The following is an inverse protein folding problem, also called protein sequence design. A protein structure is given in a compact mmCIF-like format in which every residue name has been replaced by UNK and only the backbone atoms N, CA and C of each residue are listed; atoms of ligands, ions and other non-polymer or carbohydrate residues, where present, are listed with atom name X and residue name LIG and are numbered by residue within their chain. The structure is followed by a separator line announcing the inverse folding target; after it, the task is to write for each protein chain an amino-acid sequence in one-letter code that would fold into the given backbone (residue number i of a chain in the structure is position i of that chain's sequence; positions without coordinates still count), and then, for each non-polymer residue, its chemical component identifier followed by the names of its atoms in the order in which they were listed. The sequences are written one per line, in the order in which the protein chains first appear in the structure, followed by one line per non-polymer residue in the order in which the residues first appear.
data_IF_004632721467
#
_entry.id   IF_004632721467
#
_cell.length_a   1.000
_cell.length_b   1.000
_cell.length_c   1.000
_cell.angle_alpha   90.00
_cell.angle_beta   90.00
_cell.angle_gamma   90.00
#
_symmetry.space_group_name_H-M   'P 1'
#
loop_
_entity.id
_entity.type
_entity.pdbx_description
1 polymer ?
#
# COMPACT_ATOMS: atom_id res chain seq x y z
N UNK A 1 11.23 21.52 -44.25
CA UNK A 1 10.10 21.00 -44.46
C UNK A 1 9.89 20.24 -43.11
N UNK A 2 9.23 20.60 -41.92
CA UNK A 2 9.62 20.11 -41.03
C UNK A 2 8.26 19.04 -40.48
N UNK A 3 8.75 18.28 -40.29
CA UNK A 3 8.05 17.11 -40.40
C UNK A 3 7.17 17.29 -39.01
N UNK A 4 5.98 17.94 -38.72
CA UNK A 4 5.27 17.73 -37.60
C UNK A 4 5.07 16.61 -37.04
N UNK A 5 5.89 15.95 -36.04
CA UNK A 5 5.57 14.38 -35.38
C UNK A 5 4.07 14.05 -34.61
N UNK A 6 3.53 13.80 -35.48
CA UNK A 6 1.64 13.85 -34.86
C UNK A 6 1.98 12.88 -33.73
N UNK A 7 2.16 13.61 -32.35
CA UNK A 7 1.88 12.51 -30.82
C UNK A 7 0.77 12.05 -30.83
N UNK A 8 0.84 10.47 -31.45
CA UNK A 8 -0.47 9.69 -31.56
C UNK A 8 -0.58 9.92 -30.14
N UNK A 9 -2.22 10.32 -29.29
CA UNK A 9 -2.09 10.06 -28.25
C UNK A 9 -2.58 8.74 -28.07
N UNK A 10 -2.02 7.72 -26.48
CA UNK A 10 -2.01 6.63 -26.10
C UNK A 10 -3.72 6.43 -25.94
N UNK A 11 -3.83 5.23 -26.51
CA UNK A 11 -5.40 4.67 -26.93
C UNK A 11 -5.33 4.31 -24.83
N UNK A 12 -6.74 5.00 -24.94
CA UNK A 12 -7.29 4.75 -23.52
C UNK A 12 -8.00 3.58 -23.32
N UNK A 13 -7.44 3.25 -21.88
CA UNK A 13 -7.77 1.84 -21.60
C UNK A 13 -8.67 2.07 -20.41
N UNK A 14 -10.06 1.95 -20.94
CA UNK A 14 -11.04 2.35 -20.11
C UNK A 14 -11.19 0.66 -18.73
N UNK A 15 -10.89 -0.24 -18.84
CA UNK A 15 -11.02 -1.30 -17.69
C UNK A 15 -9.88 -0.90 -16.94
N UNK A 16 -8.87 0.00 -17.12
CA UNK A 16 -7.68 0.77 -15.74
C UNK A 16 -8.48 1.39 -15.34
N UNK A 17 -9.34 2.43 -15.76
CA UNK A 17 -9.86 3.72 -15.18
C UNK A 17 -10.59 3.18 -13.97
N UNK A 18 -11.05 1.71 -14.72
CA UNK A 18 -12.47 1.22 -13.72
C UNK A 18 -11.70 0.57 -12.57
N UNK A 19 -10.86 -0.36 -12.91
CA UNK A 19 -9.44 -0.51 -11.70
C UNK A 19 -9.26 0.22 -10.82
N UNK A 20 -9.01 1.39 -11.27
CA UNK A 20 -8.51 2.25 -10.45
C UNK A 20 -9.34 2.96 -10.01
N UNK A 21 -10.48 2.93 -10.43
CA UNK A 21 -11.72 3.71 -9.91
C UNK A 21 -12.12 2.76 -7.87
N UNK A 22 -12.22 2.28 -8.81
CA UNK A 22 -12.33 0.57 -7.61
C UNK A 22 -11.63 0.51 -6.54
N UNK A 23 -10.24 0.62 -6.87
CA UNK A 23 -9.26 0.60 -6.01
C UNK A 23 -8.87 1.61 -4.82
N UNK A 24 -9.99 2.81 -5.30
CA UNK A 24 -9.74 4.39 -4.71
C UNK A 24 -10.88 4.14 -3.35
N UNK A 25 -12.32 3.47 -4.14
CA UNK A 25 -12.86 3.08 -3.32
C UNK A 25 -12.85 1.84 -2.17
N UNK A 26 -11.95 0.96 -2.80
CA UNK A 26 -11.65 0.08 -1.64
C UNK A 26 -10.42 1.07 -0.23
N UNK A 27 -9.37 2.07 -0.78
CA UNK A 27 -8.83 2.71 -0.53
C UNK A 27 -9.88 3.44 1.38
N UNK A 28 -10.88 4.65 0.29
CA UNK A 28 -11.55 4.91 1.22
C UNK A 28 -12.50 4.16 2.14
N UNK A 29 -12.95 2.90 1.66
CA UNK A 29 -13.53 1.95 2.72
C UNK A 29 -12.79 1.40 3.49
N UNK A 30 -11.53 1.35 3.68
CA UNK A 30 -10.71 0.27 4.07
C UNK A 30 -10.17 1.26 5.26
N UNK A 31 -10.13 2.62 5.54
CA UNK A 31 -9.88 3.80 6.29
C UNK A 31 -11.18 4.30 6.90
N UNK A 32 -12.22 3.93 6.16
CA UNK A 32 -13.69 3.92 6.89
C UNK A 32 -14.08 2.76 8.24
N UNK A 33 -13.29 1.76 8.24
CA UNK A 33 -13.33 0.23 8.91
C UNK A 33 -12.22 0.36 10.16
N UNK A 34 -11.34 1.16 9.57
CA UNK A 34 -10.04 0.76 10.66
C UNK A 34 -10.58 1.43 12.16
N UNK A 35 -11.16 2.30 12.34
CA UNK A 35 -12.01 2.40 13.69
C UNK A 35 -12.63 1.78 14.26
N UNK A 36 -13.11 0.69 13.92
CA UNK A 36 -13.57 -0.35 14.16
C UNK A 36 -12.93 -1.52 14.94
N UNK A 37 -11.24 -1.34 14.36
CA UNK A 37 -10.40 -2.46 14.62
C UNK A 37 -9.37 -1.89 15.51
N UNK A 38 -9.26 -0.21 15.45
CA UNK A 38 -7.96 0.43 16.06
C UNK A 38 -7.78 0.70 17.57
N UNK A 39 -8.96 0.66 18.33
CA UNK A 39 -9.01 0.30 19.54
C UNK A 39 -8.70 -0.97 20.48
N UNK A 40 -8.70 -1.41 21.34
CA UNK A 40 -8.94 -2.55 22.11
C UNK A 40 -10.40 -2.31 22.53
N UNK A 41 -11.13 -1.20 22.79
CA UNK A 41 -12.17 -1.21 23.06
C UNK A 41 -13.23 -1.76 22.05
N UNK A 42 -12.97 -0.96 20.80
CA UNK A 42 -13.32 -1.62 19.30
C UNK A 42 -13.35 -2.87 19.06
N UNK A 43 -12.33 -3.39 19.44
CA UNK A 43 -11.86 -4.81 19.17
C UNK A 43 -12.29 -5.95 20.19
N UNK A 44 -12.63 -5.51 21.63
CA UNK A 44 -13.51 -5.98 22.73
C UNK A 44 -15.23 -6.37 22.03
N UNK A 45 -15.81 -5.10 21.46
CA UNK A 45 -17.04 -5.35 20.79
C UNK A 45 -16.94 -6.64 19.61
N UNK A 46 -17.42 -7.51 20.05
CA UNK A 46 -17.73 -8.83 19.14
C UNK A 46 -18.58 -8.46 17.71
N UNK A 47 -19.34 -7.40 17.81
CA UNK A 47 -20.31 -6.86 16.51
C UNK A 47 -18.49 -5.70 15.59
N UNK A 48 -18.32 -4.86 16.14
CA UNK A 48 -17.09 -4.01 15.87
C UNK A 48 -16.00 -5.34 15.34
N UNK A 49 -15.31 -5.99 16.30
CA UNK A 49 -14.32 -6.78 15.34
C UNK A 49 -15.03 -7.98 14.81
N UNK A 50 -16.19 -8.45 14.28
CA UNK A 50 -16.49 -8.90 12.98
C UNK A 50 -16.79 -8.49 12.11
N UNK A 51 -17.61 -6.98 11.89
CA UNK A 51 -17.84 -6.52 10.66
C UNK A 51 -16.55 -6.09 10.38
N UNK A 52 -15.56 -5.40 10.97
CA UNK A 52 -14.24 -4.82 10.88
C UNK A 52 -13.44 -5.55 10.34
N UNK A 53 -13.42 -7.18 10.88
CA UNK A 53 -12.62 -8.18 10.47
C UNK A 53 -13.28 -8.33 8.60
N UNK A 54 -14.46 -8.67 8.53
CA UNK A 54 -15.09 -8.97 7.09
C UNK A 54 -14.85 -7.94 5.80
N UNK A 55 -14.69 -6.72 6.63
CA UNK A 55 -14.84 -5.54 5.63
C UNK A 55 -13.18 -5.07 5.58
N UNK A 56 -12.78 -4.87 6.47
CA UNK A 56 -11.15 -4.82 6.33
C UNK A 56 -10.05 -5.98 5.29
N UNK A 57 -10.38 -6.80 5.45
CA UNK A 57 -10.30 -8.12 5.10
C UNK A 57 -10.25 -8.00 3.35
N UNK A 58 -11.29 -7.69 3.41
CA UNK A 58 -11.73 -7.63 1.18
C UNK A 58 -11.11 -6.29 0.82
N UNK A 59 -10.96 -5.24 1.61
CA UNK A 59 -10.29 -4.30 1.20
C UNK A 59 -9.21 -4.16 0.90
N UNK A 60 -8.21 -5.26 1.92
CA UNK A 60 -6.30 -5.50 1.93
C UNK A 60 -5.82 -5.26 -0.22
N UNK A 61 -6.39 -6.00 -0.67
CA UNK A 61 -5.76 -5.92 -1.93
C UNK A 61 -5.73 -4.12 -2.80
N UNK A 62 -6.31 -3.06 -2.25
CA UNK A 62 -6.29 -1.78 -2.67
C UNK A 62 -4.91 -1.42 -3.14
N UNK A 63 -3.95 -1.26 -2.27
CA UNK A 63 -2.69 -0.69 -2.39
C UNK A 63 -1.69 -2.25 -3.59
N UNK A 64 -2.10 -3.35 -3.30
CA UNK A 64 -1.33 -4.22 -4.60
C UNK A 64 -2.16 -3.89 -5.61
N UNK A 65 -2.99 -3.76 -6.05
CA UNK A 65 -3.87 -2.88 -6.96
C UNK A 65 -3.25 -1.95 -7.87
N UNK A 66 -2.83 -1.03 -6.79
CA UNK A 66 -1.97 0.59 -7.33
C UNK A 66 -0.51 -0.07 -8.00
N UNK A 67 -0.40 -0.81 -7.45
CA UNK A 67 1.20 -1.08 -7.94
C UNK A 67 1.00 -2.07 -8.76
N UNK A 68 0.44 -2.68 -9.29
CA UNK A 68 0.26 -3.53 -10.29
C UNK A 68 -0.05 -3.12 -11.02
N UNK A 69 -1.29 -2.11 -11.66
CA UNK A 69 -1.65 -1.53 -12.54
C UNK A 69 -0.10 -0.06 -12.93
N UNK A 70 0.76 0.44 -12.07
CA UNK A 70 1.98 1.02 -12.05
C UNK A 70 2.76 0.23 -12.89
N UNK A 71 2.99 -1.11 -12.23
CA UNK A 71 3.96 -2.32 -13.17
C UNK A 71 3.22 -2.26 -14.46
N UNK A 72 1.98 -2.60 -14.70
CA UNK A 72 1.41 -3.15 -16.09
C UNK A 72 1.77 -1.45 -16.73
N UNK A 73 1.31 -0.08 -16.58
CA UNK A 73 1.57 0.81 -17.02
C UNK A 73 3.32 1.24 -17.15
N UNK A 74 3.98 0.91 -16.85
CA UNK A 74 5.09 1.92 -16.63
C UNK A 74 6.41 0.84 -17.27
N UNK A 75 6.34 -0.67 -16.45
CA UNK A 75 7.08 -1.66 -16.89
C UNK A 75 7.21 -2.74 -18.42
N UNK A 76 8.12 -2.65 -18.97
CA UNK A 76 9.42 -1.84 -18.96
C UNK A 76 9.82 -0.47 -19.18
N UNK A 77 10.66 0.32 -18.48
CA UNK A 77 10.92 2.13 -18.57
C UNK A 77 12.06 1.64 -19.84
N UNK A 78 11.35 2.36 -20.81
CA UNK A 78 11.70 2.48 -21.96
C UNK A 78 12.81 3.97 -21.95
N UNK A 79 12.92 4.80 -21.36
CA UNK A 79 13.45 6.35 -21.71
C UNK A 79 14.57 5.91 -20.61
N UNK A 80 15.46 7.61 -20.68
CA UNK A 80 16.51 7.35 -19.82
C UNK A 80 16.39 7.32 -18.10
N UNK A 81 16.94 7.25 -17.41
CA UNK A 81 16.25 7.05 -16.06
C UNK A 81 16.09 8.87 -15.27
N UNK A 82 16.85 9.45 -16.00
CA UNK A 82 16.65 10.44 -15.37
C UNK A 82 15.37 11.56 -15.78
N UNK A 83 15.03 10.70 -17.29
CA UNK A 83 13.91 11.81 -17.70
C UNK A 83 12.84 11.28 -17.41
N UNK A 84 12.43 9.54 -17.04
CA UNK A 84 11.61 9.42 -15.94
C UNK A 84 11.25 9.64 -14.61
N UNK A 85 12.45 9.81 -14.17
CA UNK A 85 12.04 10.37 -12.66
C UNK A 85 11.45 11.86 -13.12
N UNK A 86 12.48 12.58 -13.47
CA UNK A 86 11.63 14.27 -13.67
C UNK A 86 10.30 14.24 -14.32
N UNK A 87 9.78 13.01 -14.95
CA UNK A 87 8.66 13.37 -15.47
C UNK A 87 7.32 12.74 -14.42
N UNK A 88 7.99 11.80 -13.79
CA UNK A 88 6.79 10.80 -12.97
C UNK A 88 7.06 11.57 -11.32
N UNK A 89 7.98 11.61 -10.79
CA UNK A 89 8.04 11.85 -9.22
C UNK A 89 7.67 13.08 -8.87
N UNK A 90 7.72 14.40 -9.52
CA UNK A 90 6.81 15.35 -9.32
C UNK A 90 5.78 15.65 -9.37
N UNK A 91 5.01 14.44 -10.28
CA UNK A 91 3.72 14.53 -10.34
C UNK A 91 2.89 13.63 -9.01
N UNK A 92 4.06 12.93 -8.51
CA UNK A 92 3.21 12.36 -7.30
C UNK A 92 3.60 13.44 -5.94
N UNK A 93 4.99 13.91 -6.05
CA UNK A 93 5.64 14.67 -4.61
C UNK A 93 4.73 15.89 -4.58
N UNK A 94 4.48 16.15 -5.65
CA UNK A 94 3.88 18.02 -5.18
C UNK A 94 2.35 18.08 -4.33
N UNK A 95 1.53 17.01 -5.00
CA UNK A 95 -0.02 16.48 -4.36
C UNK A 95 0.32 16.80 -2.37
N UNK A 96 1.74 15.39 -2.87
CA UNK A 96 1.95 14.89 -1.78
C UNK A 96 2.26 15.64 -0.56
N UNK A 97 3.60 16.87 -1.19
CA UNK A 97 3.95 17.78 -0.17
C UNK A 97 3.16 18.60 0.06
N UNK A 98 1.63 19.43 -0.29
CA UNK A 98 0.39 19.77 -0.28
C UNK A 98 -0.25 19.17 0.50
N UNK A 99 -0.67 17.81 0.79
CA UNK A 99 -1.56 17.27 1.61
C UNK A 99 -1.08 16.70 2.92
N UNK A 100 0.42 16.91 2.73
CA UNK A 100 0.70 16.31 4.09
C UNK A 100 1.39 17.98 5.03
N UNK A 101 1.68 18.79 4.50
CA UNK A 101 1.58 20.20 5.34
C UNK A 101 0.09 20.81 5.29
N UNK A 102 -0.52 20.36 4.80
CA UNK A 102 -2.47 20.76 5.45
C UNK A 102 -2.81 19.36 6.55
N UNK A 103 -2.15 18.48 6.48
CA UNK A 103 -2.55 17.28 7.71
C UNK A 103 -1.52 17.71 8.75
N UNK A 104 -0.41 18.26 8.67
CA UNK A 104 0.34 18.21 9.72
C UNK A 104 0.15 19.82 10.25
N UNK A 105 -0.91 20.83 9.26
CA UNK A 105 -1.02 21.94 10.15
C UNK A 105 -2.72 21.89 10.49
N UNK A 106 -3.07 20.73 10.61
CA UNK A 106 -4.78 20.72 10.52
C UNK A 106 -5.16 20.81 12.32
N UNK A 107 -4.28 20.45 13.25
CA UNK A 107 -4.85 20.38 14.49
C UNK A 107 -4.39 21.66 15.59
N UNK A 108 -3.50 22.34 14.65
CA UNK A 108 -3.18 23.61 15.28
C UNK A 108 -3.88 24.71 14.71
N UNK A 109 -4.36 24.28 13.47
CA UNK A 109 -5.24 25.92 12.41
C UNK A 109 -6.73 25.30 13.51
N UNK A 110 -7.40 24.13 13.37
CA UNK A 110 -9.05 23.89 14.05
C UNK A 110 -9.03 24.52 15.30
N UNK A 111 -7.92 24.70 16.16
CA UNK A 111 -7.64 25.40 17.68
C UNK A 111 -7.58 26.94 17.28
N UNK A 112 -6.47 27.01 16.58
CA UNK A 112 -6.33 28.76 16.17
C UNK A 112 -7.66 29.40 15.48
N UNK A 113 -8.74 28.51 14.88
CA UNK A 113 -9.99 28.82 14.10
C UNK A 113 -11.13 29.25 15.73
N UNK A 114 -10.42 28.61 16.65
CA UNK A 114 -11.46 28.31 17.91
C UNK A 114 -12.30 27.23 18.15
N UNK A 115 -11.80 26.07 17.46
CA UNK A 115 -12.02 24.29 17.72
C UNK A 115 -12.07 23.65 18.83
N UNK A 116 -12.63 23.25 19.46
CA UNK A 116 -12.09 22.33 20.78
C UNK A 116 -11.14 21.57 20.31
N UNK A 117 -10.51 20.91 21.32
CA UNK A 117 -9.91 19.56 21.49
C UNK A 117 -10.55 18.53 20.88
N UNK A 118 -11.48 18.43 21.40
CA UNK A 118 -12.48 17.31 20.68
C UNK A 118 -12.68 16.89 19.23
N UNK A 119 -12.90 18.12 18.77
CA UNK A 119 -12.98 18.14 17.28
C UNK A 119 -12.03 17.83 16.76
N UNK A 120 -10.54 17.97 16.91
CA UNK A 120 -9.05 17.45 16.99
C UNK A 120 -9.37 15.75 16.97
N UNK A 121 -9.50 15.18 18.12
CA UNK A 121 -9.74 13.84 18.18
C UNK A 121 -10.65 13.51 17.71
N UNK A 122 -11.84 14.13 16.94
CA UNK A 122 -12.49 13.32 15.90
C UNK A 122 -12.45 13.10 14.38
N UNK A 123 -11.22 13.74 14.16
CA UNK A 123 -11.06 14.10 12.71
C UNK A 123 -9.41 13.10 12.80
N UNK A 124 -8.61 13.09 14.22
CA UNK A 124 -7.83 12.45 14.05
C UNK A 124 -7.82 11.87 15.49
N UNK A 125 -8.48 10.67 15.46
CA UNK A 125 -8.54 9.97 16.60
C UNK A 125 -7.39 8.63 17.32
N UNK A 126 -6.50 8.76 16.56
CA UNK A 126 -4.93 7.91 16.77
C UNK A 126 -4.07 9.02 17.28
N UNK A 127 -5.05 10.33 17.25
CA UNK A 127 -3.28 11.63 18.01
C UNK A 127 -3.77 11.35 19.66
N UNK A 128 -3.45 10.95 20.96
CA UNK A 128 -3.19 10.94 22.09
C UNK A 128 -3.81 12.38 22.53
N UNK A 129 -2.62 13.13 21.69
CA UNK A 129 -2.04 14.91 22.16
C UNK A 129 -3.01 15.55 21.10
N UNK A 130 -3.97 16.38 21.41
CA UNK A 130 -4.71 17.02 19.72
C UNK A 130 -4.12 18.60 19.96
N UNK A 131 -3.08 18.86 21.23
CA UNK A 131 -3.03 20.21 21.67
C UNK A 131 -1.27 20.63 20.59
N UNK A 132 -1.20 20.49 19.22
CA UNK A 132 -0.16 20.18 18.73
C UNK A 132 -0.13 21.58 18.54
N UNK A 133 1.19 22.90 18.58
CA UNK A 133 1.39 24.27 18.63
C UNK A 133 1.91 24.29 17.18
N UNK A 134 1.84 25.21 16.98
CA UNK A 134 2.56 25.79 15.36
C UNK A 134 3.85 25.33 15.56
N UNK A 135 4.58 25.50 16.79
CA UNK A 135 6.39 25.31 16.32
C UNK A 135 6.38 23.52 16.11
N UNK A 136 5.01 22.78 17.39
CA UNK A 136 5.45 21.59 16.79
C UNK A 136 4.79 20.85 14.75
N UNK A 137 3.68 22.14 14.32
CA UNK A 137 2.98 21.83 13.28
C UNK A 137 4.58 22.15 12.64
N UNK A 138 5.55 22.64 12.41
CA UNK A 138 6.65 23.66 11.38
C UNK A 138 7.81 22.39 12.16
N UNK A 139 7.44 21.55 12.81
CA UNK A 139 9.15 20.25 13.40
C UNK A 139 8.32 19.17 12.24
N UNK A 140 7.25 19.13 12.34
CA UNK A 140 6.40 17.34 11.52
C UNK A 140 6.87 18.04 10.39
N UNK A 141 6.36 19.04 9.72
CA UNK A 141 6.45 19.47 8.14
C UNK A 141 8.11 19.70 7.44
N UNK A 142 8.95 20.20 8.70
CA UNK A 142 10.75 19.61 7.92
C UNK A 142 10.72 17.96 8.34
N UNK A 143 9.95 17.17 8.73
CA UNK A 143 10.47 16.02 8.77
C UNK A 143 9.46 15.31 7.66
N UNK A 144 8.57 16.03 6.70
CA UNK A 144 7.90 15.13 5.53
C UNK A 144 8.90 14.29 4.62
N UNK A 145 10.34 15.09 4.33
CA UNK A 145 11.03 14.58 3.79
C UNK A 145 11.53 13.19 4.22
N UNK A 146 11.49 12.75 5.27
CA UNK A 146 12.04 11.25 6.39
C UNK A 146 11.11 10.62 6.65
N UNK A 147 9.62 11.06 7.30
CA UNK A 147 8.63 10.59 7.74
C UNK A 147 7.70 11.10 7.51
N UNK A 148 6.58 10.24 8.31
CA UNK A 148 4.98 11.03 8.23
C UNK A 148 4.45 10.85 9.81
N UNK A 149 3.86 12.22 10.39
CA UNK A 149 3.30 12.05 11.37
C UNK A 149 1.43 11.33 11.43
N UNK A 150 0.93 10.48 12.09
CA UNK A 150 0.09 10.02 12.49
C UNK A 150 -1.46 10.50 11.89
N UNK A 151 -1.33 12.01 11.60
CA UNK A 151 -2.05 12.69 11.01
C UNK A 151 -2.02 12.70 9.34
N UNK A 152 -1.06 12.06 8.74
CA UNK A 152 -0.84 11.85 7.43
C UNK A 152 -0.67 10.70 7.15
N UNK A 153 -0.68 9.79 8.37
CA UNK A 153 -0.68 8.12 7.96
C UNK A 153 -1.12 8.15 6.83
N UNK A 154 -1.72 8.02 6.00
CA UNK A 154 -2.43 8.12 4.45
C UNK A 154 -1.50 8.12 3.37
N UNK A 155 -0.61 9.09 3.32
CA UNK A 155 0.63 9.30 2.75
C UNK A 155 1.69 8.35 2.77
N UNK A 156 1.88 7.21 3.65
CA UNK A 156 2.62 6.61 3.71
C UNK A 156 2.77 5.58 2.15
N UNK A 157 2.23 5.24 1.32
CA UNK A 157 1.99 4.44 0.08
C UNK A 157 2.75 5.70 -0.94
N UNK A 158 3.10 7.22 -0.34
CA UNK A 158 3.86 7.77 -1.91
C UNK A 158 5.27 7.45 -1.68
N UNK A 159 5.73 7.70 0.03
CA UNK A 159 7.22 7.40 -0.20
C UNK A 159 7.29 5.46 -0.83
N UNK A 160 6.63 4.86 -0.20
CA UNK A 160 6.71 3.08 -1.25
C UNK A 160 6.55 3.91 -2.48
N UNK A 161 5.85 4.18 -3.22
CA UNK A 161 5.30 4.91 -4.50
C UNK A 161 6.88 5.21 -5.17
N UNK A 162 7.67 5.96 -4.39
CA UNK A 162 8.88 7.00 -4.83
C UNK A 162 9.76 5.62 -4.89
N UNK A 163 9.43 5.29 -3.91
CA UNK A 163 10.95 4.09 -3.57
C UNK A 163 10.79 3.18 -5.09
N UNK A 164 9.60 2.65 -4.94
CA UNK A 164 9.14 1.47 -6.26
C UNK A 164 9.74 2.43 -7.60
N UNK A 165 9.80 3.55 -7.76
CA UNK A 165 9.92 4.72 -9.19
C UNK A 165 11.38 4.82 -8.82
N UNK A 166 12.36 4.94 -8.23
CA UNK A 166 13.22 5.21 -7.95
C UNK A 166 14.01 3.53 -8.24
N UNK A 167 13.16 2.62 -7.70
CA UNK A 167 14.48 0.93 -8.64
C UNK A 167 13.18 0.38 -10.10
N UNK A 168 12.13 0.74 -10.66
CA UNK A 168 11.80 0.92 -11.83
C UNK A 168 12.98 0.77 -12.22
N UNK A 169 13.84 1.86 -13.09
CA UNK A 169 14.33 1.59 -13.74
C UNK A 169 15.95 0.66 -14.09
N UNK A 170 16.26 0.07 -12.87
CA UNK A 170 16.92 -0.79 -12.92
C UNK A 170 16.25 -2.00 -13.24
N UNK A 171 15.07 -2.22 -12.15
CA UNK A 171 14.47 -3.59 -12.71
C UNK A 171 13.95 -3.92 -13.89
N UNK A 172 13.17 -2.74 -14.54
CA UNK A 172 13.42 -2.51 -16.14
C UNK A 172 14.17 -3.50 -16.86
N UNK A 173 15.52 -3.43 -16.40
CA UNK A 173 16.38 -3.90 -17.34
C UNK A 173 16.49 -5.34 -17.59
N UNK A 174 16.41 -5.71 -16.33
CA UNK A 174 16.24 -7.21 -16.37
C UNK A 174 14.97 -7.81 -16.56
N UNK A 175 13.81 -6.90 -16.11
CA UNK A 175 12.33 -7.53 -16.69
C UNK A 175 12.29 -7.89 -18.17
N UNK A 176 12.99 -6.47 -19.26
CA UNK A 176 13.19 -6.65 -20.88
C UNK A 176 13.67 -7.73 -21.08
N UNK A 177 14.64 -8.55 -20.52
CA UNK A 177 15.44 -9.51 -20.62
C UNK A 177 15.53 -11.13 -20.49
N UNK A 178 14.44 -10.39 -19.50
CA UNK A 178 14.50 -11.80 -18.55
C UNK A 178 13.22 -12.88 -19.61
N UNK A 179 13.49 -14.24 -19.50
CA UNK A 179 12.72 -15.04 -19.68
C UNK A 179 11.17 -15.02 -19.48
N UNK A 180 9.82 -15.86 -19.71
CA UNK A 180 8.50 -16.24 -19.16
C UNK A 180 9.38 -17.07 -18.21
N UNK A 181 10.19 -17.84 -18.18
CA UNK A 181 10.17 -18.42 -16.99
C UNK A 181 10.82 -18.15 -15.83
N UNK A 182 11.99 -16.97 -16.15
CA UNK A 182 12.60 -16.67 -15.17
C UNK A 182 11.56 -15.55 -14.49
N UNK A 183 10.63 -14.70 -14.77
CA UNK A 183 9.72 -13.97 -14.10
C UNK A 183 8.65 -14.87 -13.27
N UNK A 184 8.56 -16.34 -13.69
CA UNK A 184 7.45 -16.83 -13.05
C UNK A 184 8.30 -17.78 -12.00
N UNK A 185 9.71 -17.75 -12.34
CA UNK A 185 10.71 -18.25 -10.65
C UNK A 185 10.48 -16.69 -9.81
N UNK A 186 10.87 -15.98 -10.27
CA UNK A 186 10.58 -14.81 -9.45
C UNK A 186 9.36 -14.39 -8.61
N UNK A 187 8.31 -14.33 -9.33
CA UNK A 187 6.84 -14.20 -8.63
C UNK A 187 6.66 -15.26 -7.73
N UNK A 188 6.96 -16.90 -8.20
CA UNK A 188 7.23 -17.60 -7.43
C UNK A 188 7.90 -17.49 -5.88
N UNK A 189 9.02 -17.10 -5.55
CA UNK A 189 10.11 -16.88 -4.79
C UNK A 189 9.84 -15.85 -4.00
N UNK A 190 9.15 -15.02 -4.47
CA UNK A 190 8.75 -13.56 -4.02
C UNK A 190 7.64 -13.90 -3.45
N UNK A 191 6.63 -14.95 -3.68
CA UNK A 191 5.44 -15.22 -3.03
C UNK A 191 5.18 -15.96 -1.86
N UNK A 192 6.45 -16.90 -2.12
CA UNK A 192 6.85 -17.50 -1.23
C UNK A 192 7.42 -16.87 0.02
N UNK A 193 8.05 -15.42 0.11
CA UNK A 193 8.83 -14.99 0.86
C UNK A 193 7.46 -13.76 1.20
N UNK A 194 6.57 -13.72 0.92
CA UNK A 194 5.63 -12.61 1.65
C UNK A 194 4.76 -13.77 2.67
N UNK A 195 4.93 -15.27 2.78
CA UNK A 195 4.92 -16.05 3.88
C UNK A 195 5.79 -15.70 5.55
N UNK A 196 6.81 -15.45 4.68
CA UNK A 196 8.37 -15.09 6.09
C UNK A 196 7.74 -14.08 7.15
N UNK A 197 6.76 -13.03 7.41
CA UNK A 197 6.39 -12.58 9.04
C UNK A 197 5.38 -13.01 9.45
N UNK A 198 4.44 -14.55 8.26
CA UNK A 198 3.46 -14.93 9.79
C UNK A 198 4.39 -15.89 10.14
N UNK A 199 5.38 -16.71 9.62
CA UNK A 199 6.42 -17.65 10.53
C UNK A 199 6.84 -17.22 11.41
N UNK A 200 7.12 -16.01 11.43
CA UNK A 200 8.03 -15.02 11.95
C UNK A 200 7.03 -15.40 13.70
N UNK A 201 5.92 -14.99 13.56
CA UNK A 201 4.49 -15.25 14.67
C UNK A 201 4.42 -16.16 15.31
N UNK A 202 4.62 -17.25 14.27
CA UNK A 202 4.54 -18.44 14.70
C UNK A 202 5.42 -19.62 15.39
N UNK A 203 6.83 -18.68 14.94
CA UNK A 203 8.14 -19.74 15.47
C UNK A 203 9.20 -18.67 16.00
N UNK A 204 8.57 -17.73 16.32
CA UNK A 204 9.34 -16.65 16.69
C UNK A 204 10.83 -17.25 17.78
N UNK A 205 10.30 -18.12 18.65
CA UNK A 205 10.96 -18.84 19.84
C UNK A 205 12.10 -19.79 18.68
N UNK A 206 12.17 -20.52 17.80
CA UNK A 206 13.67 -20.80 16.66
C UNK A 206 13.42 -19.59 15.93
N UNK A 207 13.33 -18.40 15.59
CA UNK A 207 14.40 -17.64 14.90
C UNK A 207 15.60 -17.20 15.03
N UNK A 208 16.55 -17.34 14.47
CA UNK A 208 17.41 -16.47 14.32
C UNK A 208 17.72 -15.66 13.17
N UNK A 209 18.66 -14.62 13.22
CA UNK A 209 18.56 -13.37 11.88
C UNK A 209 17.43 -12.20 11.55
N UNK A 210 16.67 -12.42 12.86
CA UNK A 210 15.20 -11.37 12.89
C UNK A 210 15.71 -9.28 12.90
N UNK A 211 16.05 -8.84 11.96
CA UNK A 211 16.24 -7.79 12.67
C UNK A 211 15.48 -6.80 12.84
N UNK A 212 14.97 -5.90 13.68
CA UNK A 212 13.83 -4.74 14.40
C UNK A 212 13.87 -3.67 12.78
N UNK A 213 14.64 -4.26 11.73
CA UNK A 213 13.80 -2.85 11.04
C UNK A 213 13.84 -3.47 9.68
N UNK A 214 13.70 -4.70 9.26
CA UNK A 214 12.50 -5.51 8.33
C UNK A 214 12.10 -6.24 8.92
N UNK A 215 10.87 -6.34 8.73
CA UNK A 215 10.12 -7.65 8.55
C UNK A 215 9.99 -8.75 7.81
N UNK A 216 10.46 -8.55 6.70
CA UNK A 216 11.05 -9.75 5.49
C UNK A 216 12.19 -10.28 6.20
N UNK A 217 12.67 -10.21 7.15
CA UNK A 217 14.03 -10.74 7.89
C UNK A 217 15.51 -10.78 6.58
N UNK A 218 15.66 -11.59 6.24
CA UNK A 218 17.31 -11.71 5.84
C UNK A 218 16.46 -11.86 3.61
N UNK A 219 15.32 -11.34 3.57
CA UNK A 219 14.40 -11.79 2.28
C UNK A 219 14.21 -10.04 1.76
N UNK A 220 14.75 -9.48 2.45
CA UNK A 220 14.12 -7.62 2.79
C UNK A 220 14.60 -7.06 1.32
N UNK A 221 15.76 -7.21 0.82
CA UNK A 221 16.04 -6.81 -0.57
C UNK A 221 15.41 -7.55 -2.07
N UNK A 222 14.17 -8.62 -1.91
CA UNK A 222 13.60 -9.39 -2.71
C UNK A 222 12.39 -9.02 -2.45
N UNK A 223 11.65 -9.06 -1.10
CA UNK A 223 10.26 -9.47 -0.65
C UNK A 223 9.91 -7.80 -0.65
N UNK A 224 8.29 -8.07 -0.27
CA UNK A 224 8.01 -6.40 -0.73
C UNK A 224 6.84 -6.21 -2.31
N UNK A 225 6.96 -4.59 -2.33
CA UNK A 225 5.85 -4.03 -3.29
C UNK A 225 6.41 -4.33 -4.60
N UNK A 226 7.90 -4.47 -4.95
CA UNK A 226 8.38 -4.87 -6.36
C UNK A 226 7.75 -6.07 -7.06
N UNK A 227 7.49 -7.06 -6.24
CA UNK A 227 6.25 -8.33 -6.52
C UNK A 227 5.04 -8.03 -7.45
N UNK A 228 4.55 -7.24 -6.61
CA UNK A 228 3.25 -6.53 -7.63
C UNK A 228 4.02 -5.88 -8.42
N UNK A 229 4.71 -5.31 -8.69
CA UNK A 229 5.14 -4.61 -10.35
C UNK A 229 5.24 -5.51 -11.26
N UNK A 230 5.80 -6.83 -11.03
CA UNK A 230 6.08 -7.44 -11.85
C UNK A 230 5.09 -8.42 -12.72
N UNK A 231 4.09 -8.54 -10.94
CA UNK A 231 2.88 -9.19 -11.62
C UNK A 231 1.83 -8.48 -12.28
N UNK A 232 1.87 -7.22 -12.22
CA UNK A 232 1.16 -6.61 -12.92
C UNK A 232 2.09 -6.61 -13.99
N UNK A 233 2.70 -6.45 -14.84
CA UNK A 233 3.49 -6.38 -16.19
C UNK A 233 3.33 -7.87 -16.78
N UNK A 234 3.13 -9.31 -15.57
CA UNK A 234 3.45 -10.05 -16.58
C UNK A 234 1.73 -10.91 -16.80
N UNK A 235 0.66 -9.95 -15.61
CA UNK A 235 -0.69 -10.26 -15.89
C UNK A 235 -1.14 -9.88 -17.18
N UNK A 236 -1.06 -8.35 -17.40
CA UNK A 236 -1.08 -7.33 -18.05
C UNK A 236 -0.80 -8.17 -19.88
N UNK A 237 0.36 -8.75 -19.71
CA UNK A 237 0.66 -9.52 -21.37
C UNK A 237 -0.23 -10.85 -21.73
N UNK A 238 -0.65 -11.03 -20.63
CA UNK A 238 -1.42 -12.56 -20.85
C UNK A 238 -3.25 -12.44 -20.97
N UNK A 239 -3.79 -11.26 -21.35
CA UNK A 239 -4.99 -10.87 -21.16
C UNK A 239 -5.62 -11.40 -22.44
N UNK A 240 -4.89 -12.45 -23.27
CA UNK A 240 -5.86 -13.57 -24.10
C UNK A 240 -6.66 -14.49 -23.42
N UNK A 241 -7.47 -14.38 -22.28
CA UNK A 241 -8.48 -15.92 -22.09
C UNK A 241 -9.40 -15.50 -22.06
N UNK A 242 -10.19 -16.54 -22.32
CA UNK A 242 -11.71 -16.51 -21.98
C UNK A 242 -12.48 -15.90 -20.54
N UNK A 243 -13.11 -14.93 -20.42
CA UNK A 243 -13.39 -14.20 -18.89
C UNK A 243 -14.08 -15.43 -18.14
N UNK A 244 -14.98 -16.49 -18.80
CA UNK A 244 -15.27 -17.53 -18.00
C UNK A 244 -14.18 -18.43 -16.85
N UNK A 245 -13.17 -18.41 -17.88
CA UNK A 245 -12.03 -19.47 -17.81
C UNK A 245 -11.29 -18.54 -16.24
N UNK A 246 -10.88 -17.24 -16.53
CA UNK A 246 -10.17 -16.57 -15.67
C UNK A 246 -11.21 -16.11 -14.80
N UNK A 247 -12.66 -16.09 -14.31
CA UNK A 247 -13.31 -15.62 -13.40
C UNK A 247 -13.22 -16.93 -12.38
N UNK A 248 -13.41 -18.18 -13.48
CA UNK A 248 -12.67 -19.25 -12.34
C UNK A 248 -11.83 -19.68 -11.78
N UNK A 249 -10.97 -19.28 -12.43
CA UNK A 249 -10.05 -19.38 -11.25
C UNK A 249 -9.57 -18.09 -10.60
N UNK A 250 -9.40 -17.06 -10.75
CA UNK A 250 -9.81 -16.19 -10.05
C UNK A 250 -10.50 -15.86 -8.51
N UNK A 251 -11.85 -16.16 -8.57
CA UNK A 251 -12.80 -15.99 -7.76
C UNK A 251 -12.49 -16.86 -6.52
N UNK A 252 -11.92 -18.51 -6.68
CA UNK A 252 -11.79 -19.11 -5.82
C UNK A 252 -10.18 -18.55 -5.48
N UNK A 253 -9.53 -18.08 -5.91
CA UNK A 253 -7.82 -17.77 -5.56
C UNK A 253 -8.22 -16.37 -4.27
N UNK A 254 -9.34 -15.59 -4.62
CA UNK A 254 -9.84 -14.34 -4.05
C UNK A 254 -10.08 -14.87 -2.86
N UNK A 255 -11.31 -15.65 -2.80
CA UNK A 255 -11.95 -16.34 -1.82
C UNK A 255 -11.05 -17.02 -0.25
N UNK A 256 -9.93 -18.02 -1.26
CA UNK A 256 -8.85 -18.12 -0.24
C UNK A 256 -8.04 -17.41 0.34
N UNK A 257 -7.59 -16.14 -0.78
CA UNK A 257 -6.93 -15.45 0.24
C UNK A 257 -7.85 -13.77 1.20
N UNK A 258 -9.31 -14.03 0.79
CA UNK A 258 -9.99 -13.50 2.01
C UNK A 258 -9.58 -14.10 3.61
N UNK A 259 -10.25 -15.25 3.28
CA UNK A 259 -10.68 -16.44 4.23
C UNK A 259 -9.03 -15.87 4.76
N UNK A 260 -8.19 -16.36 4.34
CA UNK A 260 -6.65 -16.59 4.84
C UNK A 260 -7.04 -15.31 5.65
N UNK A 261 -7.13 -14.01 5.58
CA UNK A 261 -6.83 -12.59 5.74
C UNK A 261 -7.72 -12.42 7.05
N UNK A 262 -9.04 -12.70 6.59
CA UNK A 262 -9.81 -12.80 7.83
C UNK A 262 -9.95 -13.72 9.25
N UNK A 263 -9.39 -15.13 8.85
CA UNK A 263 -9.55 -15.65 10.14
C UNK A 263 -8.44 -15.66 10.69
N UNK A 264 -7.36 -15.36 10.37
CA UNK A 264 -5.81 -14.65 10.79
C UNK A 264 -5.85 -13.47 11.61
N UNK A 265 -6.73 -12.47 11.01
CA UNK A 265 -7.13 -11.49 11.84
C UNK A 265 -8.40 -11.72 13.03
N UNK A 266 -8.91 -12.43 12.80
CA UNK A 266 -9.87 -13.47 13.91
C UNK A 266 -9.15 -14.28 15.10
N UNK A 267 -8.35 -14.92 14.43
CA UNK A 267 -7.10 -15.80 15.37
C UNK A 267 -6.12 -14.47 16.35
N UNK A 268 -5.79 -13.75 15.89
CA UNK A 268 -4.98 -12.96 16.53
C UNK A 268 -5.83 -12.08 17.21
N UNK A 269 -6.68 -11.51 17.05
CA UNK A 269 -7.51 -10.33 17.99
C UNK A 269 -8.57 -11.49 19.08
N UNK A 270 -7.90 -12.77 18.69
CA UNK A 270 -8.22 -13.45 20.02
C UNK A 270 -7.68 -13.59 21.32
N UNK A 271 -6.64 -13.06 20.94
CA UNK A 271 -5.69 -13.02 22.05
C UNK A 271 -5.77 -11.27 22.53
N UNK A 272 -6.05 -11.34 23.93
CA UNK A 272 -5.90 -10.01 24.27
C UNK A 272 -4.73 -9.28 24.86
N UNK A 273 -3.71 -9.99 24.59
CA UNK A 273 -2.39 -9.80 24.98
C UNK A 273 -1.33 -9.22 23.45
N UNK A 274 -2.50 -9.43 22.40
CA UNK A 274 -1.66 -9.45 20.72
C UNK A 274 -1.27 -8.36 20.68
N UNK A 275 -0.06 -7.85 20.29
CA UNK A 275 0.63 -6.58 19.83
C UNK A 275 -0.07 -5.79 18.36
N UNK A 276 0.34 -4.41 18.43
CA UNK A 276 -0.80 -4.26 17.05
C UNK A 276 0.03 -4.58 15.76
N UNK A 277 1.42 -4.57 15.96
CA UNK A 277 2.34 -5.36 14.75
C UNK A 277 1.83 -6.60 14.38
N UNK A 278 1.35 -7.58 15.73
CA UNK A 278 1.00 -8.95 15.21
C UNK A 278 -0.36 -8.94 14.76
N UNK A 279 -1.46 -8.20 14.75
CA UNK A 279 -2.59 -7.52 14.28
C UNK A 279 -2.20 -7.12 13.00
N UNK A 280 -1.02 -5.76 12.54
CA UNK A 280 -1.29 -5.58 11.80
C UNK A 280 -0.49 -6.61 10.21
N UNK A 281 0.25 -7.97 10.88
CA UNK A 281 0.23 -8.69 9.89
C UNK A 281 -0.72 -9.49 8.75
N UNK A 282 -2.18 -9.39 9.50
CA UNK A 282 -3.28 -10.14 8.44
C UNK A 282 -4.28 -8.52 8.09
N UNK A 283 -3.36 -7.32 8.15
CA UNK A 283 -4.05 -6.14 8.14
C UNK A 283 -3.83 -5.80 6.78
#
# INVERSE_FOLDING_TARGET
MDTVQTTTARPHIVWLDVLRLVAILMVIAIHCTDPFNASPESRANPEFNFWGSVYGSMLRASVPLFVMMTGFLLLPVRQEASTFYKKRIPRVLFPFLIWSVLFDLAPWFIQWVGGSPELVTDFFPWEPNPSASFVEALKTIALIPLTFTVYATPMWYIYALIGLYLYMPVFSAWVEKASDKAKRMFLSLWFISLFIPYLTEFVSRYQFGTCSWNSFGLFYYFAGFNGYLLLGHYLGKKTEGALGKTLLMTIPLFLVGYFITWAGFRYMTSDPNVSEEGMELFF
#
